data_IF_421867186957
#
_entry.id   IF_421867186957
#
_cell.length_a   1.000
_cell.length_b   1.000
_cell.length_c   1.000
_cell.angle_alpha   90.00
_cell.angle_beta   90.00
_cell.angle_gamma   90.00
#
_symmetry.space_group_name_H-M   'P 1'
#
loop_
_entity.id
_entity.type
_entity.pdbx_description
1 polymer ?
#
# COMPACT_ATOMS: atom_id res chain seq x y z
N UNK A 1 -34.74 45.83 -17.68
CA UNK A 1 -36.00 45.05 -17.73
C UNK A 1 -35.58 43.47 -17.80
N UNK A 2 -35.10 42.75 -17.08
CA UNK A 2 -35.23 41.42 -17.21
C UNK A 2 -36.16 40.63 -16.70
N UNK A 3 -36.72 40.20 -17.29
CA UNK A 3 -38.28 39.36 -16.88
C UNK A 3 -38.13 38.47 -16.44
N UNK A 4 -37.95 37.69 -15.00
CA UNK A 4 -37.37 36.82 -14.23
C UNK A 4 -38.18 35.67 -14.24
N UNK A 5 -38.13 34.89 -14.99
CA UNK A 5 -38.87 33.20 -15.43
C UNK A 5 -39.62 33.05 -14.21
N UNK A 6 -40.90 32.79 -13.74
CA UNK A 6 -41.69 33.22 -12.75
C UNK A 6 -41.65 31.28 -12.68
N UNK A 7 -40.69 30.65 -12.49
CA UNK A 7 -40.31 29.12 -11.87
C UNK A 7 -40.50 28.83 -10.48
N UNK A 8 -42.26 28.79 -10.81
CA UNK A 8 -42.85 28.60 -8.76
C UNK A 8 -42.47 27.10 -8.57
N UNK A 9 -41.70 27.14 -7.59
CA UNK A 9 -42.26 25.75 -7.06
C UNK A 9 -41.87 26.24 -5.44
N UNK A 10 -42.26 25.11 -4.79
CA UNK A 10 -42.28 25.17 -3.08
C UNK A 10 -40.61 25.74 -2.41
N UNK A 11 -40.89 25.97 -1.44
CA UNK A 11 -39.65 26.25 -0.38
C UNK A 11 -38.54 24.82 -0.51
N UNK A 12 -39.46 23.84 0.25
CA UNK A 12 -38.38 22.71 0.63
C UNK A 12 -38.28 21.94 -1.18
N UNK A 13 -38.91 22.06 -2.05
CA UNK A 13 -38.15 21.72 -3.40
C UNK A 13 -36.81 22.47 -3.93
N UNK A 14 -36.86 23.79 -3.96
CA UNK A 14 -35.73 24.84 -3.95
C UNK A 14 -34.52 24.58 -3.02
N UNK A 15 -35.39 24.20 -1.71
CA UNK A 15 -33.97 23.35 -1.19
C UNK A 15 -33.20 22.57 -1.23
N UNK A 16 -34.02 21.12 -1.49
CA UNK A 16 -33.61 20.04 -2.14
C UNK A 16 -32.80 20.15 -3.37
N UNK A 17 -33.04 21.01 -3.97
CA UNK A 17 -32.49 20.86 -5.57
C UNK A 17 -31.02 21.83 -5.62
N UNK A 18 -30.93 23.02 -4.49
CA UNK A 18 -29.93 23.49 -4.51
C UNK A 18 -28.25 22.43 -3.61
N UNK A 19 -29.20 21.73 -2.84
CA UNK A 19 -28.19 20.91 -1.85
C UNK A 19 -28.16 20.06 -2.45
N UNK A 20 -28.57 19.11 -3.93
CA UNK A 20 -28.33 17.85 -4.55
C UNK A 20 -27.55 18.37 -5.51
N UNK A 21 -27.18 19.67 -6.25
CA UNK A 21 -26.71 20.91 -7.08
C UNK A 21 -25.53 20.94 -6.33
N UNK A 22 -25.20 21.35 -5.39
CA UNK A 22 -24.50 21.63 -4.48
C UNK A 22 -23.33 20.22 -4.06
N UNK A 23 -24.01 19.03 -4.47
CA UNK A 23 -22.90 18.14 -3.90
C UNK A 23 -22.24 17.37 -5.18
N UNK A 24 -22.84 17.98 -6.33
CA UNK A 24 -22.23 17.30 -7.45
C UNK A 24 -22.10 18.52 -8.77
N UNK A 25 -22.00 19.82 -8.34
CA UNK A 25 -21.92 20.51 -9.70
C UNK A 25 -20.96 21.83 -8.70
N UNK A 26 -20.19 22.68 -9.14
CA UNK A 26 -19.29 23.53 -8.87
C UNK A 26 -20.32 24.82 -8.87
N UNK A 27 -20.28 25.86 -7.57
CA UNK A 27 -20.45 27.15 -7.31
C UNK A 27 -21.43 27.88 -8.23
N UNK A 28 -20.82 27.94 -9.34
CA UNK A 28 -21.33 28.65 -11.01
C UNK A 28 -21.48 27.92 -11.64
N UNK A 29 -22.39 27.05 -11.51
CA UNK A 29 -23.15 25.90 -12.35
C UNK A 29 -24.77 25.63 -11.99
N UNK A 30 -25.04 26.34 -10.68
CA UNK A 30 -26.16 25.85 -10.37
C UNK A 30 -27.10 26.20 -11.27
N UNK A 31 -28.37 25.58 -11.35
CA UNK A 31 -29.68 25.81 -12.37
C UNK A 31 -30.94 25.93 -11.45
N UNK A 32 -31.45 26.78 -12.22
CA UNK A 32 -33.02 27.00 -11.86
C UNK A 32 -33.63 25.72 -11.92
N UNK A 33 -34.85 25.21 -11.16
CA UNK A 33 -35.47 23.81 -11.24
C UNK A 33 -36.49 23.70 -11.86
N UNK A 34 -37.20 24.74 -13.01
CA UNK A 34 -38.03 25.20 -13.85
C UNK A 34 -37.91 25.80 -15.27
N UNK A 35 -36.29 26.06 -15.11
CA UNK A 35 -36.30 26.09 -16.81
C UNK A 35 -34.79 26.04 -17.07
N UNK A 36 -33.74 25.36 -16.15
CA UNK A 36 -32.22 25.01 -16.15
C UNK A 36 -31.19 26.50 -16.72
N UNK A 37 -32.01 27.38 -16.41
CA UNK A 37 -30.90 28.58 -16.46
C UNK A 37 -30.01 28.47 -15.45
N UNK A 38 -28.54 28.75 -15.24
CA UNK A 38 -27.87 29.12 -14.62
C UNK A 38 -28.01 30.12 -13.45
N UNK A 39 -28.08 30.37 -12.05
CA UNK A 39 -28.30 30.99 -11.17
C UNK A 39 -27.39 32.02 -10.72
N UNK A 40 -27.13 33.14 -11.01
CA UNK A 40 -26.15 34.33 -10.37
C UNK A 40 -26.27 34.06 -8.49
N UNK A 41 -25.16 34.57 -7.95
CA UNK A 41 -24.95 34.57 -6.43
C UNK A 41 -26.15 35.19 -5.59
N UNK A 42 -26.59 35.87 -6.51
CA UNK A 42 -27.53 36.92 -6.09
C UNK A 42 -28.97 36.38 -5.64
N UNK A 43 -29.69 35.81 -6.87
CA UNK A 43 -30.47 34.78 -6.81
C UNK A 43 -30.74 33.64 -6.21
N UNK A 44 -29.61 32.95 -5.94
CA UNK A 44 -29.21 31.89 -4.77
C UNK A 44 -29.61 32.39 -3.30
N UNK A 45 -28.68 33.48 -3.12
CA UNK A 45 -28.92 34.28 -1.91
C UNK A 45 -30.07 34.69 -1.48
N UNK A 46 -31.23 34.93 -2.69
CA UNK A 46 -32.16 35.59 -2.45
C UNK A 46 -33.37 34.52 -1.72
N UNK A 47 -33.00 33.35 -2.52
CA UNK A 47 -33.62 32.09 -2.57
C UNK A 47 -33.41 31.22 -1.94
N UNK A 48 -32.28 31.09 -0.48
CA UNK A 48 -31.83 30.61 0.51
C UNK A 48 -32.14 31.40 1.94
N UNK A 49 -32.23 32.85 2.03
CA UNK A 49 -32.86 33.58 2.83
C UNK A 49 -33.92 33.21 3.13
N UNK A 50 -35.11 32.44 2.30
CA UNK A 50 -36.39 32.14 2.69
C UNK A 50 -36.20 30.71 3.43
N UNK A 51 -35.12 29.95 3.18
CA UNK A 51 -34.97 28.86 3.96
C UNK A 51 -34.37 28.65 5.68
N UNK A 52 -34.94 27.84 6.19
CA UNK A 52 -34.37 27.84 7.83
C UNK A 52 -32.85 27.98 7.93
N UNK A 53 -32.76 28.47 9.21
CA UNK A 53 -31.15 28.84 9.34
C UNK A 53 -30.18 27.53 8.80
N UNK A 54 -30.22 26.40 8.98
CA UNK A 54 -29.93 25.07 9.41
C UNK A 54 -29.86 24.25 7.75
N UNK A 55 -30.83 25.10 7.43
CA UNK A 55 -30.96 24.32 5.55
C UNK A 55 -30.16 25.79 4.50
N UNK A 56 -29.46 26.44 5.16
CA UNK A 56 -29.26 27.69 4.09
C UNK A 56 -27.61 26.96 3.63
N UNK A 57 -27.35 27.20 2.51
CA UNK A 57 -26.59 26.40 1.23
C UNK A 57 -25.02 27.64 1.27
N UNK A 58 -25.70 28.61 1.40
CA UNK A 58 -24.29 30.03 1.73
C UNK A 58 -22.73 29.04 2.30
N UNK A 59 -22.61 28.43 3.39
CA UNK A 59 -21.56 28.17 3.70
C UNK A 59 -20.72 27.18 2.76
N UNK A 60 -21.25 26.36 1.66
CA UNK A 60 -20.93 25.11 0.73
C UNK A 60 -20.56 26.43 -0.55
N UNK A 61 -21.60 27.17 -0.27
CA UNK A 61 -21.53 27.67 -1.81
C UNK A 61 -19.57 28.49 -1.53
N UNK A 62 -19.84 29.13 -0.48
CA UNK A 62 -18.45 30.05 -0.09
C UNK A 62 -17.62 29.14 -0.11
N UNK A 63 -17.52 27.72 0.29
CA UNK A 63 -16.39 26.94 0.42
C UNK A 63 -15.89 26.36 -1.04
N UNK A 64 -17.18 26.26 -1.94
CA UNK A 64 -16.62 25.69 -3.20
C UNK A 64 -16.56 26.83 -4.38
N UNK A 65 -16.98 27.83 -3.65
CA UNK A 65 -16.31 29.16 -4.37
C UNK A 65 -14.80 29.85 -4.38
N UNK A 66 -14.15 29.40 -2.51
CA UNK A 66 -13.44 29.79 -2.61
C UNK A 66 -12.29 28.54 -2.87
N UNK A 67 -12.64 27.04 -3.12
CA UNK A 67 -12.09 26.40 -3.67
C UNK A 67 -11.82 26.65 -4.95
N UNK A 68 -12.46 26.88 -5.50
CA UNK A 68 -12.80 27.10 -6.89
C UNK A 68 -10.97 28.25 -7.64
N UNK A 69 -11.39 29.34 -6.73
CA UNK A 69 -10.72 30.32 -6.90
C UNK A 69 -9.20 29.97 -5.95
N UNK A 70 -9.02 29.35 -5.25
CA UNK A 70 -7.52 28.91 -5.04
C UNK A 70 -7.09 28.01 -6.03
N UNK A 71 -7.61 26.29 -6.57
CA UNK A 71 -7.38 26.07 -7.46
C UNK A 71 -7.18 27.26 -9.00
N UNK A 72 -7.36 27.90 -9.00
CA UNK A 72 -7.17 29.45 -10.28
C UNK A 72 -5.96 29.67 -10.00
N UNK A 73 -5.23 29.45 -8.71
CA UNK A 73 -3.85 30.27 -8.63
C UNK A 73 -2.90 29.49 -9.13
N UNK A 74 -1.62 29.78 -9.31
CA UNK A 74 -0.88 29.07 -10.39
C UNK A 74 0.52 28.10 -9.22
N UNK A 75 0.29 28.54 -7.61
CA UNK A 75 0.99 28.02 -6.58
C UNK A 75 0.02 27.34 -5.98
N UNK A 76 -1.17 26.70 -5.99
CA UNK A 76 -1.71 25.86 -5.74
C UNK A 76 -1.79 24.44 -6.21
N UNK A 77 -1.67 23.59 -5.05
CA UNK A 77 -1.29 22.57 -5.37
C UNK A 77 -2.61 21.62 -4.42
N UNK A 78 -3.10 20.57 -5.41
CA UNK A 78 -4.08 19.43 -5.22
C UNK A 78 -3.54 18.24 -3.61
N UNK A 79 -4.10 18.32 -2.73
CA UNK A 79 -3.81 17.05 -1.87
C UNK A 79 -3.79 15.23 -2.87
N UNK A 80 -2.03 15.07 -2.74
CA UNK A 80 -2.26 13.34 -3.10
C UNK A 80 -2.91 12.72 -2.94
N UNK A 81 -3.23 13.13 -1.55
CA UNK A 81 -4.09 11.76 -0.68
C UNK A 81 -5.40 11.39 -1.39
N UNK A 82 -5.74 10.34 -1.76
CA UNK A 82 -7.03 9.64 -2.58
C UNK A 82 -8.21 10.18 -1.91
N UNK A 83 -8.39 10.48 -0.59
CA UNK A 83 -9.22 10.59 0.38
C UNK A 83 -9.34 12.06 0.53
N UNK A 84 -8.66 13.21 0.68
CA UNK A 84 -8.53 14.22 -0.15
C UNK A 84 -8.99 15.51 -0.71
N UNK A 85 -10.12 15.85 -0.84
CA UNK A 85 -10.15 16.89 -1.94
C UNK A 85 -9.28 18.55 -1.95
N UNK A 86 -9.01 18.72 -0.81
CA UNK A 86 -8.57 19.90 -0.46
C UNK A 86 -7.64 20.30 -1.17
N UNK A 87 -6.34 21.48 -0.97
CA UNK A 87 -4.91 21.75 -1.25
C UNK A 87 -4.83 22.91 -0.57
N UNK A 88 -3.23 22.86 -1.00
CA UNK A 88 -2.57 23.69 -0.13
C UNK A 88 -1.15 24.90 -1.37
N UNK A 89 -1.94 26.57 -1.24
CA UNK A 89 -0.60 26.81 -1.87
C UNK A 89 0.43 26.66 -1.70
N UNK A 90 1.56 26.25 -2.57
CA UNK A 90 3.07 25.72 -1.94
C UNK A 90 4.12 27.47 -1.79
N UNK A 91 4.94 27.37 -0.55
CA UNK A 91 5.38 28.84 -0.32
C UNK A 91 6.60 28.48 -0.76
N UNK A 92 7.10 27.27 -0.02
CA UNK A 92 8.85 27.37 -0.13
C UNK A 92 9.40 25.96 -1.37
N UNK A 93 8.40 26.06 -2.30
CA UNK A 93 8.79 24.73 -2.88
C UNK A 93 9.30 23.37 -3.07
N UNK A 94 9.32 23.06 -1.70
CA UNK A 94 10.00 21.83 -1.93
C UNK A 94 9.04 20.45 -1.14
N UNK A 95 8.01 21.50 0.22
CA UNK A 95 7.22 20.23 0.99
C UNK A 95 6.26 20.70 0.71
N UNK A 96 4.97 20.24 0.64
CA UNK A 96 3.50 20.21 0.75
C UNK A 96 2.86 19.68 2.11
N UNK A 97 2.55 20.45 2.59
CA UNK A 97 1.41 20.11 3.79
C UNK A 97 -0.13 20.67 3.65
N UNK A 98 -1.00 19.24 3.65
CA UNK A 98 -2.45 19.54 3.52
C UNK A 98 -2.82 20.17 4.87
N UNK A 99 -3.60 21.23 5.08
CA UNK A 99 -4.03 21.62 6.27
C UNK A 99 -5.17 21.01 6.87
N UNK A 100 -6.26 20.27 5.57
CA UNK A 100 -7.21 19.40 6.38
C UNK A 100 -6.76 17.95 6.82
N UNK A 101 -5.81 17.08 5.89
CA UNK A 101 -5.65 15.77 6.45
C UNK A 101 -4.48 15.77 6.81
N UNK A 102 -3.47 16.50 6.91
CA UNK A 102 -2.25 16.61 7.13
C UNK A 102 -1.29 16.25 6.70
N UNK A 103 -1.55 15.54 5.39
CA UNK A 103 -0.84 15.11 4.86
C UNK A 103 0.14 15.57 4.68
N UNK A 104 1.62 15.48 4.29
CA UNK A 104 2.83 15.54 4.15
C UNK A 104 3.41 14.79 3.06
N UNK A 105 4.28 15.60 1.60
CA UNK A 105 4.39 15.16 0.12
C UNK A 105 5.70 16.17 0.13
N UNK A 106 6.64 15.10 -0.50
CA UNK A 106 7.79 15.73 -1.70
C UNK A 106 7.89 15.78 -2.61
N UNK A 107 8.22 17.06 -3.29
CA UNK A 107 7.80 17.42 -4.43
C UNK A 107 9.18 17.14 -5.32
N UNK A 108 10.48 16.98 -4.72
CA UNK A 108 11.54 17.22 -4.95
C UNK A 108 11.71 15.52 -5.67
N UNK A 109 11.34 14.50 -4.63
CA UNK A 109 11.24 13.14 -5.18
C UNK A 109 9.92 12.35 -5.71
N UNK A 110 8.92 13.49 -5.41
CA UNK A 110 7.33 12.79 -5.73
C UNK A 110 6.48 11.75 -4.98
N UNK A 111 7.03 11.55 -3.67
CA UNK A 111 7.03 10.49 -2.79
C UNK A 111 6.51 11.10 -1.38
N UNK A 112 5.05 10.29 -0.59
CA UNK A 112 5.58 10.99 0.58
C UNK A 112 6.33 11.09 1.52
N UNK A 113 5.72 12.68 2.42
CA UNK A 113 6.85 12.98 2.70
C UNK A 113 8.23 12.32 3.76
N UNK A 114 9.30 12.37 3.74
CA UNK A 114 10.31 11.58 4.55
C UNK A 114 11.13 12.21 5.59
N UNK A 115 10.74 12.61 6.62
CA UNK A 115 11.41 13.31 7.97
C UNK A 115 13.17 13.01 7.99
N UNK A 116 13.32 11.88 7.90
CA UNK A 116 14.86 11.61 8.69
C UNK A 116 15.52 10.98 7.40
N UNK A 117 15.36 11.35 6.55
CA UNK A 117 16.32 10.78 4.68
C UNK A 117 16.05 11.82 3.56
N UNK A 118 17.63 11.97 3.18
CA UNK A 118 17.72 12.48 1.84
C UNK A 118 16.48 12.05 0.97
N UNK A 119 16.17 12.94 -0.32
CA UNK A 119 15.28 12.09 -1.05
C UNK A 119 16.27 11.04 -1.83
N UNK A 120 17.47 11.17 -2.00
CA UNK A 120 18.10 9.60 -2.11
C UNK A 120 18.18 8.99 -1.81
N UNK A 121 18.70 9.00 -0.26
CA UNK A 121 18.39 7.55 0.38
C UNK A 121 17.27 7.45 0.73
N UNK A 122 15.97 7.42 0.83
CA UNK A 122 14.86 7.21 0.84
C UNK A 122 14.68 6.66 -0.63
N UNK A 123 14.82 6.96 -1.97
CA UNK A 123 14.80 6.33 -2.79
C UNK A 123 15.54 4.72 -2.85
N UNK A 124 17.19 4.85 -2.72
CA UNK A 124 17.55 4.20 -2.21
C UNK A 124 17.30 2.90 -1.46
N UNK A 125 16.90 3.20 -0.70
CA UNK A 125 15.97 2.20 0.44
C UNK A 125 14.74 1.64 -0.13
N UNK A 126 13.88 2.07 -0.73
CA UNK A 126 12.66 1.30 -1.48
C UNK A 126 12.98 0.57 -2.48
N UNK A 127 14.29 1.09 -3.24
CA UNK A 127 14.62 0.18 -4.57
C UNK A 127 15.38 -1.18 -3.61
N UNK A 128 15.74 -1.01 -2.81
CA UNK A 128 16.23 -2.65 -2.45
C UNK A 128 15.41 -3.09 -1.38
N UNK A 129 14.36 -2.76 -0.64
CA UNK A 129 13.06 -3.30 -0.59
C UNK A 129 12.16 -3.86 -2.10
N UNK A 130 12.44 -3.04 -2.25
CA UNK A 130 11.85 -4.01 -4.14
C UNK A 130 12.63 -5.10 -4.26
N UNK A 131 13.88 -4.92 -4.04
CA UNK A 131 14.81 -5.90 -5.01
C UNK A 131 15.08 -6.99 -3.82
N UNK A 132 14.56 -6.81 -2.50
CA UNK A 132 14.72 -7.97 -1.44
C UNK A 132 13.34 -8.87 -1.55
N UNK A 133 12.59 -8.55 -1.87
CA UNK A 133 11.36 -8.62 -2.27
C UNK A 133 10.61 -9.50 -3.35
N UNK A 134 11.60 -9.31 -4.79
CA UNK A 134 11.32 -10.20 -5.82
C UNK A 134 12.57 -11.19 -5.66
N UNK A 135 13.80 -11.19 -4.55
CA UNK A 135 14.29 -12.25 -4.56
C UNK A 135 13.73 -13.23 -3.48
N UNK A 136 12.97 -12.44 -2.70
CA UNK A 136 12.20 -14.00 -1.80
C UNK A 136 11.25 -14.52 -2.49
N UNK A 137 10.56 -13.75 -3.31
CA UNK A 137 9.39 -14.42 -4.56
C UNK A 137 10.02 -15.47 -5.34
N UNK A 138 11.24 -14.82 -5.71
CA UNK A 138 11.82 -16.02 -6.63
C UNK A 138 12.63 -17.59 -6.18
N UNK A 139 13.14 -17.06 -4.55
CA UNK A 139 13.42 -18.34 -3.87
C UNK A 139 12.00 -19.12 -2.98
N UNK A 140 11.40 -18.17 -2.87
CA UNK A 140 10.09 -19.28 -2.86
C UNK A 140 9.45 -19.95 -3.92
N UNK A 141 9.74 -19.51 -4.75
CA UNK A 141 8.92 -19.68 -6.34
C UNK A 141 10.10 -21.46 -6.44
N UNK A 142 10.83 -21.33 -6.33
CA UNK A 142 12.01 -22.29 -6.40
C UNK A 142 12.03 -23.47 -5.72
N UNK A 143 11.96 -23.04 -3.98
CA UNK A 143 11.26 -23.87 -3.10
C UNK A 143 10.18 -24.39 -3.72
N UNK A 144 9.33 -23.89 -3.69
CA UNK A 144 7.85 -24.71 -4.15
C UNK A 144 7.92 -25.58 -5.17
N UNK A 145 9.06 -25.45 -6.60
CA UNK A 145 8.99 -26.43 -7.68
C UNK A 145 10.40 -27.33 -7.41
N UNK A 146 11.25 -27.25 -6.60
CA UNK A 146 12.47 -28.29 -5.88
C UNK A 146 11.95 -28.93 -5.12
N UNK A 147 11.08 -28.69 -4.01
CA UNK A 147 10.55 -29.31 -2.96
C UNK A 147 9.30 -29.84 -2.89
N UNK A 148 8.80 -30.60 -2.24
CA UNK A 148 7.30 -30.96 -1.81
C UNK A 148 7.40 -31.30 0.03
N UNK A 149 6.47 -30.97 0.41
CA UNK A 149 5.42 -31.07 1.56
C UNK A 149 5.50 -32.61 2.13
N UNK A 150 6.44 -32.86 2.82
CA UNK A 150 6.14 -34.21 3.87
C UNK A 150 5.00 -34.58 4.19
N UNK A 151 4.16 -36.05 3.69
CA UNK A 151 2.87 -36.11 3.83
C UNK A 151 2.68 -36.30 6.22
N UNK A 152 3.15 -36.27 6.51
CA UNK A 152 3.33 -36.45 7.91
C UNK A 152 3.12 -34.71 8.45
N UNK A 153 4.28 -34.03 8.66
CA UNK A 153 5.02 -33.17 9.18
C UNK A 153 4.82 -31.72 8.22
N UNK A 154 4.55 -32.24 7.02
CA UNK A 154 3.94 -31.06 6.22
C UNK A 154 4.85 -30.16 6.03
N UNK A 155 6.79 -30.17 6.49
CA UNK A 155 7.80 -29.67 5.95
C UNK A 155 7.89 -29.75 4.78
N UNK A 156 8.77 -28.88 3.85
CA UNK A 156 9.16 -29.19 2.22
C UNK A 156 10.60 -29.76 2.43
N UNK A 157 10.75 -30.60 1.94
CA UNK A 157 11.85 -31.20 1.61
C UNK A 157 12.36 -31.17 -0.04
N UNK A 158 13.22 -30.79 -0.09
CA UNK A 158 14.00 -31.18 -1.33
C UNK A 158 14.81 -32.62 -1.50
N UNK A 159 14.51 -33.17 -3.04
CA UNK A 159 14.71 -34.37 -3.57
C UNK A 159 16.07 -34.25 -3.46
N UNK A 160 16.90 -34.99 -3.12
CA UNK A 160 18.52 -35.60 -3.48
C UNK A 160 18.48 -36.36 -4.80
N UNK A 161 19.22 -36.22 -5.27
CA UNK A 161 19.67 -36.86 -6.86
C UNK A 161 20.04 -38.05 -6.31
N UNK A 162 19.25 -39.11 -7.03
CA UNK A 162 19.71 -40.78 -7.28
C UNK A 162 19.51 -41.27 -6.10
N UNK A 163 18.21 -41.06 -4.79
CA UNK A 163 17.15 -42.04 -4.43
C UNK A 163 16.29 -41.90 -3.91
N UNK A 164 15.60 -42.46 -4.30
CA UNK A 164 13.97 -42.24 -4.19
C UNK A 164 13.21 -42.48 -2.63
N UNK A 165 14.05 -43.04 -2.05
CA UNK A 165 13.87 -42.94 -0.32
C UNK A 165 14.42 -41.99 0.05
N UNK A 166 13.40 -40.91 1.09
CA UNK A 166 13.29 -40.08 1.61
C UNK A 166 12.94 -40.22 3.17
N UNK A 167 14.08 -39.40 4.38
CA UNK A 167 13.49 -40.14 5.62
C UNK A 167 13.56 -38.66 6.51
N UNK A 168 11.98 -38.34 6.67
CA UNK A 168 11.84 -36.82 7.34
C UNK A 168 12.71 -37.22 8.87
N UNK A 169 13.64 -36.18 9.21
CA UNK A 169 14.11 -35.42 10.29
C UNK A 169 13.09 -34.95 11.60
N UNK A 170 11.56 -34.92 10.53
CA UNK A 170 11.13 -34.28 11.76
C UNK A 170 10.24 -35.14 12.55
N UNK A 171 10.70 -35.37 13.78
CA UNK A 171 10.54 -36.46 14.80
C UNK A 171 9.39 -37.17 14.78
N UNK A 172 9.55 -38.45 14.68
CA UNK A 172 9.17 -39.65 15.33
C UNK A 172 9.60 -40.46 14.84
N UNK A 173 10.39 -40.95 15.70
CA UNK A 173 11.04 -42.27 16.54
C UNK A 173 11.54 -41.82 17.70
N UNK A 174 10.54 -42.71 18.88
CA UNK A 174 10.92 -42.44 20.56
C UNK A 174 12.07 -42.44 20.68
N UNK A 175 12.78 -41.54 21.91
CA UNK A 175 13.71 -41.99 22.34
C UNK A 175 15.32 -41.37 22.28
N UNK A 176 14.77 -40.00 22.55
CA UNK A 176 16.08 -39.41 23.91
C UNK A 176 16.11 -37.76 23.27
N UNK A 177 15.92 -37.17 24.19
CA UNK A 177 15.85 -35.38 24.49
C UNK A 177 17.33 -34.86 24.36
N UNK A 178 17.77 -34.73 23.39
CA UNK A 178 19.00 -33.55 23.80
C UNK A 178 18.35 -31.92 23.03
N UNK A 179 17.67 -31.06 24.16
CA UNK A 179 17.51 -29.71 23.92
C UNK A 179 18.82 -28.93 22.96
N UNK A 180 18.22 -28.51 22.24
CA UNK A 180 19.30 -27.39 21.61
C UNK A 180 17.86 -26.77 21.02
N UNK A 181 18.65 -25.67 21.60
CA UNK A 181 17.63 -23.82 21.32
C UNK A 181 17.20 -23.98 20.25
N UNK A 182 16.30 -23.71 19.68
CA UNK A 182 15.85 -23.33 18.32
C UNK A 182 16.71 -21.86 18.12
N UNK A 183 17.52 -21.62 17.11
CA UNK A 183 18.17 -20.34 16.76
C UNK A 183 18.45 -20.92 15.26
N UNK A 184 17.85 -20.23 13.99
CA UNK A 184 17.77 -20.31 12.59
C UNK A 184 17.86 -21.07 11.87
N UNK A 185 16.61 -20.49 11.33
CA UNK A 185 16.49 -21.32 9.86
C UNK A 185 17.61 -21.48 8.91
N UNK A 186 18.67 -22.22 8.99
CA UNK A 186 19.16 -23.09 7.52
C UNK A 186 19.27 -24.23 8.05
N UNK A 187 18.52 -25.44 8.00
CA UNK A 187 18.78 -26.86 8.04
C UNK A 187 19.54 -26.69 7.24
N UNK A 188 20.87 -27.04 6.94
CA UNK A 188 21.69 -27.60 6.45
C UNK A 188 21.64 -29.61 6.46
N UNK A 189 20.94 -29.85 5.63
CA UNK A 189 20.12 -30.76 5.69
C UNK A 189 21.42 -31.57 5.08
N UNK A 190 22.18 -32.46 6.19
CA UNK A 190 22.80 -33.69 6.21
C UNK A 190 22.03 -35.17 5.35
N UNK A 191 21.60 -34.84 4.47
CA UNK A 191 21.12 -36.09 3.50
C UNK A 191 21.97 -36.96 3.42
N UNK A 192 22.28 -38.17 4.60
CA UNK A 192 22.74 -39.20 4.70
C UNK A 192 22.00 -40.21 4.07
N UNK A 193 22.34 -40.21 2.34
CA UNK A 193 22.04 -41.20 1.56
C UNK A 193 22.76 -42.53 2.11
N UNK A 194 22.23 -43.39 2.62
CA UNK A 194 22.49 -44.66 3.33
C UNK A 194 22.17 -45.89 2.04
N UNK A 195 23.43 -45.63 1.00
CA UNK A 195 23.11 -46.53 0.25
C UNK A 195 23.39 -48.21 1.02
N UNK A 196 22.76 -48.69 1.06
CA UNK A 196 23.17 -50.47 1.17
C UNK A 196 23.36 -50.79 0.54
N UNK A 197 24.89 -50.66 0.35
CA UNK A 197 25.64 -51.69 -0.34
C UNK A 197 25.63 -53.14 0.09
N UNK A 198 24.90 -53.71 -0.64
CA UNK A 198 25.30 -55.46 -0.46
C UNK A 198 26.03 -56.03 -1.38
N UNK A 199 27.11 -56.18 -1.13
CA UNK A 199 28.41 -56.96 -1.23
C UNK A 199 28.76 -56.68 -2.79
N UNK A 200 30.23 -56.49 -2.68
CA UNK A 200 31.30 -57.85 -3.55
C UNK A 200 32.50 -56.76 -3.15
N UNK A 201 33.92 -56.77 -2.84
CA UNK A 201 34.63 -57.23 -2.90
C UNK A 201 35.93 -55.81 -3.42
N UNK A 202 36.65 -55.79 -2.25
CA UNK A 202 37.97 -55.24 -2.68
C UNK A 202 38.92 -53.91 -2.87
N UNK A 203 39.63 -53.37 -3.16
CA UNK A 203 40.46 -52.09 -2.95
C UNK A 203 40.59 -50.70 -2.38
N UNK A 204 41.04 -50.57 -1.13
CA UNK A 204 42.08 -49.44 -1.12
C UNK A 204 41.88 -47.82 -1.53
N UNK A 205 42.61 -46.78 -0.97
CA UNK A 205 43.53 -46.23 -0.59
C UNK A 205 42.82 -44.63 -0.38
N UNK A 206 42.73 -44.17 0.66
CA UNK A 206 43.71 -42.74 0.91
C UNK A 206 42.85 -41.51 0.91
N UNK A 207 42.93 -40.86 2.32
CA UNK A 207 43.44 -39.23 2.16
C UNK A 207 42.55 -38.10 1.84
N UNK A 208 41.81 -37.32 3.32
CA UNK A 208 41.90 -35.86 3.51
C UNK A 208 42.75 -35.05 2.68
N UNK A 209 41.56 -33.93 1.78
CA UNK A 209 42.13 -32.74 2.72
C UNK A 209 40.91 -31.66 2.47
N UNK A 210 40.43 -30.47 2.98
CA UNK A 210 40.65 -29.67 3.45
C UNK A 210 40.10 -28.42 1.60
N UNK A 211 39.44 -27.73 1.68
CA UNK A 211 39.00 -26.11 2.06
C UNK A 211 37.69 -25.07 1.19
N UNK A 212 36.86 -25.17 2.01
CA UNK A 212 36.57 -23.72 2.34
C UNK A 212 35.70 -22.74 0.74
N UNK A 213 34.53 -22.67 1.41
CA UNK A 213 33.72 -21.57 0.83
C UNK A 213 32.99 -20.79 1.64
N UNK A 214 33.01 -19.76 1.90
CA UNK A 214 32.54 -18.00 2.84
C UNK A 214 31.28 -17.69 2.28
N UNK A 215 30.53 -18.12 2.63
CA UNK A 215 29.43 -16.94 2.72
C UNK A 215 28.48 -16.70 3.94
N UNK A 216 28.51 -15.54 3.89
CA UNK A 216 28.25 -14.27 5.21
C UNK A 216 26.89 -14.33 5.26
N UNK A 217 26.17 -14.77 6.49
CA UNK A 217 25.06 -14.96 7.28
C UNK A 217 24.57 -13.70 6.86
N UNK A 218 23.24 -13.32 6.28
CA UNK A 218 21.87 -12.03 6.24
C UNK A 218 20.69 -12.26 7.44
N UNK A 219 20.58 -12.00 8.83
CA UNK A 219 19.47 -12.53 9.33
C UNK A 219 18.55 -11.62 9.38
N UNK A 220 17.04 -11.96 8.84
CA UNK A 220 15.76 -11.14 8.71
C UNK A 220 15.13 -11.74 9.55
N UNK A 221 14.26 -10.98 10.77
CA UNK A 221 13.11 -10.79 11.29
C UNK A 221 12.14 -10.93 10.66
N UNK A 222 11.26 -11.64 10.48
CA UNK A 222 9.94 -11.45 9.99
C UNK A 222 8.48 -10.59 11.00
N UNK A 223 8.68 -9.51 10.76
CA UNK A 223 7.55 -8.52 10.90
C UNK A 223 6.19 -8.91 10.16
N UNK A 224 5.08 -9.62 11.40
CA UNK A 224 3.68 -9.98 10.60
C UNK A 224 3.37 -8.85 10.64
N UNK A 225 3.23 -7.94 8.66
CA UNK A 225 2.07 -7.10 9.00
C UNK A 225 0.66 -7.71 8.91
N UNK A 226 -0.13 -7.67 9.65
CA UNK A 226 -1.35 -7.94 9.85
C UNK A 226 -2.30 -6.68 9.25
N UNK A 227 -2.68 -7.16 7.30
CA UNK A 227 -3.79 -6.14 6.35
C UNK A 227 -5.48 -6.59 7.14
N UNK A 228 -5.32 -5.54 7.24
CA UNK A 228 -7.17 -5.59 7.59
C UNK A 228 -7.70 -5.25 6.03
#
# INVERSE_FOLDING_TARGET
MGSTPSCRACLSCWCQHLHSQLESLDHNKLSCLGCERILSTQEIMDIQARFKRKDRVEPKLQEKATMAFLRSQPDFVSCPSSACKDGASMADGHIFTCRTCRYRYCFDCNVPFHEDEGCQEFQDRIQEDERKTLEIAESLETVSKTTKACPECKTRIERSIGCDHMTCAGTNSAGSASRTRVSSIVLEMEITCTRKTANTGAHNARNARNSENKGSSIMIAATTINVH
#
